data_IF_624127624636
#
_entry.id   IF_624127624636
#
_cell.length_a   1.000
_cell.length_b   1.000
_cell.length_c   1.000
_cell.angle_alpha   90.00
_cell.angle_beta   90.00
_cell.angle_gamma   90.00
#
_symmetry.space_group_name_H-M   'P 1'
#
loop_
_entity.id
_entity.type
_entity.pdbx_description
1 polymer ?
#
# COMPACT_ATOMS: atom_id res chain seq x y z
N UNK A 1 2.31 -2.05 -43.12
CA UNK A 1 1.22 -2.53 -41.66
C UNK A 1 0.21 -1.11 -41.95
N UNK A 2 -1.38 -1.41 -42.02
CA UNK A 2 -2.19 -0.25 -41.33
C UNK A 2 -2.53 -0.99 -40.17
N UNK A 3 -1.92 0.16 -38.96
CA UNK A 3 -2.39 -0.71 -37.49
C UNK A 3 -4.02 0.63 -37.61
N UNK A 4 -4.88 -0.57 -37.45
CA UNK A 4 -6.24 0.50 -36.97
C UNK A 4 -5.91 1.28 -36.01
N UNK A 5 -6.16 2.52 -36.53
CA UNK A 5 -6.18 3.57 -35.16
C UNK A 5 -7.11 3.03 -33.89
N UNK A 6 -8.09 2.48 -34.20
CA UNK A 6 -9.12 1.95 -33.73
C UNK A 6 -8.42 0.89 -32.44
N UNK A 7 -7.60 0.02 -33.06
CA UNK A 7 -7.14 -0.92 -31.80
C UNK A 7 -6.02 -0.17 -30.67
N UNK A 8 -5.35 0.54 -31.20
CA UNK A 8 -4.25 1.56 -30.75
C UNK A 8 -5.14 2.35 -29.99
N UNK A 9 -6.35 2.96 -29.92
CA UNK A 9 -6.78 3.99 -28.79
C UNK A 9 -7.91 2.86 -27.61
N UNK A 10 -8.18 1.80 -28.65
CA UNK A 10 -8.26 0.70 -27.31
C UNK A 10 -7.87 -0.05 -26.41
N UNK A 11 -6.77 0.07 -26.90
CA UNK A 11 -5.22 -0.55 -26.31
C UNK A 11 -4.60 0.67 -25.24
N UNK A 12 -4.79 2.10 -25.36
CA UNK A 12 -4.42 2.79 -25.22
C UNK A 12 -5.55 3.23 -23.46
N UNK A 13 -6.83 3.21 -24.31
CA UNK A 13 -7.69 3.58 -23.12
C UNK A 13 -8.13 2.37 -21.97
N UNK A 14 -7.22 1.39 -22.27
CA UNK A 14 -7.37 -0.30 -21.16
C UNK A 14 -6.00 0.31 -20.15
N UNK A 15 -4.94 0.56 -20.85
CA UNK A 15 -3.97 1.08 -20.18
C UNK A 15 -3.82 2.08 -19.09
N UNK A 16 -4.77 3.29 -19.66
CA UNK A 16 -5.19 4.53 -18.99
C UNK A 16 -6.00 3.78 -17.24
N UNK A 17 -6.97 2.89 -17.48
CA UNK A 17 -8.02 2.57 -17.14
C UNK A 17 -7.30 1.50 -15.88
N UNK A 18 -5.93 0.75 -16.42
CA UNK A 18 -5.34 0.11 -15.03
C UNK A 18 -4.58 0.83 -14.17
N UNK A 19 -4.06 2.04 -14.74
CA UNK A 19 -3.49 3.32 -13.84
C UNK A 19 -3.71 3.73 -12.69
N UNK A 20 -5.23 3.66 -11.96
CA UNK A 20 -5.75 3.64 -11.07
C UNK A 20 -5.27 2.46 -9.98
N UNK A 21 -4.83 1.03 -10.70
CA UNK A 21 -4.51 0.24 -9.85
C UNK A 21 -2.77 0.36 -9.57
N UNK A 22 -2.07 0.76 -10.07
CA UNK A 22 -0.91 0.90 -10.45
C UNK A 22 -0.29 2.11 -9.57
N UNK A 23 -0.93 2.67 -9.02
CA UNK A 23 -1.12 4.32 -8.64
C UNK A 23 -1.40 3.94 -7.21
N UNK A 24 -0.39 4.19 -6.25
CA UNK A 24 -0.49 4.75 -5.04
C UNK A 24 -0.96 6.08 -4.51
N UNK A 25 -1.23 6.00 -3.60
CA UNK A 25 -1.62 7.63 -2.72
C UNK A 25 -0.60 7.48 -1.56
N UNK A 26 -0.56 8.62 -0.84
CA UNK A 26 0.14 8.41 0.43
C UNK A 26 -0.52 8.31 0.95
N UNK A 27 -0.02 7.44 2.43
CA UNK A 27 -0.66 6.51 3.64
C UNK A 27 -0.31 7.73 4.86
N UNK A 28 -0.79 7.76 5.72
CA UNK A 28 -0.19 8.29 7.14
C UNK A 28 0.91 8.06 7.81
N UNK A 29 1.27 6.89 7.13
CA UNK A 29 2.59 6.49 7.17
C UNK A 29 3.60 6.98 6.29
N UNK A 30 4.29 8.15 5.98
CA UNK A 30 5.08 9.05 5.48
C UNK A 30 5.96 8.21 4.83
N UNK A 31 5.69 8.58 3.11
CA UNK A 31 6.37 7.76 2.26
C UNK A 31 6.29 6.20 1.92
N UNK A 32 5.11 5.63 2.73
CA UNK A 32 4.49 4.38 2.29
C UNK A 32 2.85 4.68 1.62
N UNK A 33 3.13 4.03 0.73
CA UNK A 33 2.30 4.14 -0.43
C UNK A 33 0.96 2.99 -0.12
N UNK A 34 -0.49 3.73 -0.11
CA UNK A 34 -1.40 2.90 0.00
C UNK A 34 -2.64 2.86 -1.44
N UNK A 35 -3.52 2.04 -1.91
CA UNK A 35 -4.59 2.06 -2.90
C UNK A 35 -5.33 2.96 -3.36
N UNK A 36 -5.07 4.04 -4.13
CA UNK A 36 -6.10 4.63 -4.43
C UNK A 36 -7.45 4.55 -3.84
N UNK A 37 -7.67 3.28 -3.59
CA UNK A 37 -9.14 2.54 -3.11
C UNK A 37 -9.30 2.81 -1.75
N UNK A 38 -7.85 2.77 -1.20
CA UNK A 38 -7.85 2.69 0.46
C UNK A 38 -8.26 4.05 0.89
N UNK A 39 -9.52 3.44 2.20
CA UNK A 39 -9.68 4.60 2.99
C UNK A 39 -9.03 4.62 4.37
N UNK A 40 -9.07 5.96 5.04
CA UNK A 40 -8.14 5.82 6.33
C UNK A 40 -9.32 5.42 7.57
N UNK A 41 -9.38 4.92 8.35
CA UNK A 41 -10.71 4.55 9.08
C UNK A 41 -9.73 5.34 10.22
N UNK A 42 -10.36 6.42 10.72
CA UNK A 42 -10.23 7.27 12.02
C UNK A 42 -10.28 5.81 13.19
N UNK A 43 -9.83 6.06 13.92
CA UNK A 43 -9.72 4.80 15.20
C UNK A 43 -8.94 5.05 16.22
N UNK A 44 -8.13 4.36 16.98
CA UNK A 44 -7.24 4.02 17.84
C UNK A 44 -5.84 4.48 17.40
N UNK A 45 -5.29 4.80 16.88
CA UNK A 45 -3.93 5.05 16.17
C UNK A 45 -2.88 4.48 16.87
N UNK A 46 -2.98 4.40 18.73
CA UNK A 46 -1.95 3.42 18.98
C UNK A 46 -1.92 2.21 19.19
N UNK A 47 -3.27 1.76 17.50
CA UNK A 47 -2.90 0.37 17.07
C UNK A 47 -2.26 0.70 15.61
N UNK A 48 -1.82 1.41 15.13
CA UNK A 48 -1.70 1.67 13.87
C UNK A 48 -2.32 2.77 13.04
N UNK A 49 -2.31 2.71 11.91
CA UNK A 49 -3.24 3.52 11.10
C UNK A 49 -3.99 2.30 10.22
N UNK A 50 -4.58 2.11 10.37
CA UNK A 50 -5.99 1.21 9.73
C UNK A 50 -6.89 1.63 8.29
N UNK A 51 -6.44 0.96 7.16
CA UNK A 51 -6.98 1.44 5.95
C UNK A 51 -8.03 0.11 5.31
N UNK A 52 -9.25 0.72 4.88
CA UNK A 52 -10.30 -0.47 3.80
C UNK A 52 -8.90 -1.05 2.79
N UNK A 53 -9.31 -2.27 2.30
CA UNK A 53 -8.87 -2.62 0.76
C UNK A 53 -7.59 -2.98 0.53
N UNK A 54 -6.79 -2.80 -0.01
CA UNK A 54 -5.57 -3.39 -0.41
C UNK A 54 -4.43 -2.74 -0.68
N UNK A 55 -3.31 -3.42 -0.46
CA UNK A 55 -2.07 -2.45 -0.41
C UNK A 55 -1.45 -2.79 -2.31
N UNK A 56 -0.86 -1.69 -3.40
CA UNK A 56 -0.46 -1.92 -3.88
C UNK A 56 0.85 -1.60 -4.22
N UNK A 57 1.00 -3.36 -4.65
CA UNK A 57 2.58 -4.19 -4.68
C UNK A 57 3.44 -3.03 -5.66
N UNK A 58 2.88 -2.47 -6.55
CA UNK A 58 3.79 -2.21 -7.70
C UNK A 58 4.25 -0.87 -7.31
N UNK A 59 2.84 -0.11 -6.58
CA UNK A 59 3.69 1.49 -6.35
C UNK A 59 4.58 1.21 -4.85
N UNK A 60 4.15 0.30 -3.72
CA UNK A 60 5.00 0.23 -2.79
C UNK A 60 6.71 0.19 -3.23
N UNK A 61 6.83 -1.06 -4.54
CA UNK A 61 8.04 -1.13 -5.36
C UNK A 61 8.77 0.16 -5.85
N UNK A 62 8.03 0.49 -6.69
CA UNK A 62 8.37 2.19 -7.26
C UNK A 62 8.85 3.23 -6.48
N UNK A 63 8.49 3.41 -5.31
CA UNK A 63 8.72 4.27 -4.09
C UNK A 63 9.61 3.77 -3.37
N UNK A 64 10.40 2.62 -3.76
CA UNK A 64 11.60 1.79 -2.74
C UNK A 64 11.89 0.81 -1.74
N UNK A 65 10.25 0.22 -1.47
CA UNK A 65 9.73 -0.80 -0.50
C UNK A 65 10.12 -1.96 -0.91
N UNK A 66 10.82 -2.21 -0.30
CA UNK A 66 11.02 -4.40 -0.18
C UNK A 66 10.55 -4.88 0.55
N UNK A 67 9.53 -5.77 0.06
CA UNK A 67 8.73 -6.87 0.92
C UNK A 67 10.21 -8.11 1.43
N UNK A 68 10.36 -7.85 3.07
CA UNK A 68 11.33 -8.82 3.38
C UNK A 68 10.67 -9.64 3.81
N UNK A 69 9.57 -9.84 4.38
CA UNK A 69 9.19 -11.08 4.77
C UNK A 69 7.48 -10.90 4.89
N UNK A 70 6.65 -12.16 5.17
CA UNK A 70 5.47 -12.53 4.90
C UNK A 70 4.96 -13.93 5.75
N UNK A 71 4.30 -13.37 6.87
CA UNK A 71 3.81 -14.65 7.36
C UNK A 71 2.48 -14.74 8.50
N UNK A 72 1.92 -15.04 8.12
CA UNK A 72 0.61 -15.64 8.15
C UNK A 72 -0.45 -14.10 7.59
N UNK A 73 -0.20 -13.58 8.93
CA UNK A 73 -1.65 -11.84 8.37
C UNK A 73 -0.66 -10.84 8.57
N UNK A 74 0.70 -10.95 9.34
CA UNK A 74 1.47 -10.08 8.94
C UNK A 74 3.03 -9.69 7.98
N UNK A 75 2.61 -8.84 6.89
CA UNK A 75 3.86 -8.55 6.16
C UNK A 75 4.62 -7.72 6.09
N UNK A 76 6.32 -7.35 5.67
CA UNK A 76 7.07 -6.38 6.37
C UNK A 76 7.82 -6.12 5.13
N UNK A 77 7.76 -4.53 5.36
CA UNK A 77 8.34 -3.92 3.90
C UNK A 77 9.19 -3.17 4.79
N UNK A 78 10.65 -3.47 4.08
CA UNK A 78 11.64 -2.21 4.13
C UNK A 78 12.12 -1.13 3.23
N UNK A 79 12.64 0.05 3.37
CA UNK A 79 13.05 0.74 3.00
C UNK A 79 14.54 1.59 3.72
N UNK A 80 15.97 0.79 3.43
CA UNK A 80 16.57 1.72 3.95
C UNK A 80 16.42 1.11 5.64
N UNK A 81 16.71 1.95 6.56
CA UNK A 81 16.57 1.41 7.85
C UNK A 81 15.09 1.33 8.55
N UNK A 82 13.91 2.13 7.42
CA UNK A 82 12.37 2.25 7.91
C UNK A 82 11.94 0.79 7.36
N UNK A 83 11.15 0.42 8.79
CA UNK A 83 10.06 -0.95 8.50
C UNK A 83 8.89 -0.28 8.61
N UNK A 84 8.11 -0.73 7.88
CA UNK A 84 6.66 -0.90 7.72
C UNK A 84 6.17 -2.66 7.88
N UNK A 85 5.21 -2.41 9.28
CA UNK A 85 4.33 -3.88 9.34
C UNK A 85 3.12 -3.59 8.86
N UNK A 86 2.67 -4.64 7.68
CA UNK A 86 1.51 -4.47 7.15
C UNK A 86 0.76 -5.79 8.20
N UNK A 87 -0.34 -5.58 8.52
CA UNK A 87 -1.23 -6.87 9.45
C UNK A 87 -2.49 -6.77 8.75
N UNK A 88 -2.63 -8.06 8.36
CA UNK A 88 -4.53 -8.11 7.69
C UNK A 88 -5.00 -9.06 8.89
N UNK A 89 -5.96 -8.84 9.24
CA UNK A 89 -6.74 -9.80 10.20
C UNK A 89 -7.70 -10.51 9.67
N UNK A 90 -7.58 -11.58 9.91
CA UNK A 90 -8.88 -12.44 8.78
C UNK A 90 -9.90 -12.28 9.48
N UNK A 91 -10.70 -12.38 8.28
CA UNK A 91 -12.05 -12.23 8.05
C UNK A 91 -12.65 -10.47 7.90
N UNK A 92 -11.60 -9.36 7.87
CA UNK A 92 -11.79 -8.63 7.82
C UNK A 92 -11.42 -7.68 6.41
N UNK A 93 -11.81 -7.22 5.60
CA UNK A 93 -11.17 -5.92 4.19
C UNK A 93 -10.41 -5.03 4.86
N UNK A 94 -9.65 -5.21 5.92
CA UNK A 94 -8.80 -4.23 6.20
C UNK A 94 -7.22 -4.68 6.39
N UNK A 95 -6.70 -3.51 6.33
CA UNK A 95 -4.93 -3.40 7.26
C UNK A 95 -4.74 -2.62 7.76
N UNK A 96 -3.66 -3.10 8.88
CA UNK A 96 -3.16 -1.72 9.71
C UNK A 96 -1.43 -1.85 9.14
N UNK A 97 -1.70 -0.33 9.35
CA UNK A 97 -0.18 -0.04 8.95
C UNK A 97 0.58 0.48 10.43
N UNK A 98 1.85 -0.02 10.18
CA UNK A 98 2.24 0.51 11.82
C UNK A 98 3.69 0.68 11.30
N UNK A 99 4.20 2.14 11.57
CA UNK A 99 5.73 2.35 11.76
C UNK A 99 6.65 2.01 12.57
N UNK A 100 7.81 1.02 12.02
CA UNK A 100 8.69 0.96 13.36
C UNK A 100 9.13 2.28 14.33
N UNK A 101 8.99 3.22 13.65
CA UNK A 101 9.33 4.80 13.85
C UNK A 101 7.95 5.35 15.11
N UNK A 102 7.00 5.16 14.99
CA UNK A 102 5.88 5.19 15.71
C UNK A 102 5.82 3.97 16.83
N UNK A 103 6.05 2.98 16.63
CA UNK A 103 6.44 1.93 17.51
C UNK A 103 7.83 1.91 18.86
N UNK A 104 8.62 2.80 18.46
CA UNK A 104 9.65 3.18 19.30
C UNK A 104 9.42 4.18 20.37
N UNK A 105 7.98 4.99 20.50
CA UNK A 105 8.02 5.84 20.74
C UNK A 105 6.59 5.90 21.92
N UNK A 106 6.21 4.37 21.39
CA UNK A 106 5.14 3.95 22.46
C UNK A 106 5.48 2.91 23.37
N UNK A 107 6.39 2.49 23.96
CA UNK A 107 6.69 1.75 24.95
C UNK A 107 8.00 2.24 25.84
N UNK A 108 7.75 3.79 26.21
CA UNK A 108 7.94 4.36 28.11
C UNK A 108 6.93 4.77 28.38
N UNK A 109 5.81 3.68 28.78
CA UNK A 109 5.25 3.66 29.99
C UNK A 109 4.50 2.82 30.72
#
# INVERSE_FOLDING_TARGET
>A
MKIAWKKVICVVVILLMCLPFTLGKESKVKDFPVSVFSSYIAGDDSKGYRYTSFLPDAAIWINGWEKKWSEGERTVYQKGDRIVNVFHPPGEDVFYLYDSQDMELGYEK
#
